data_IF_008173126199
#
_entry.id   IF_008173126199
#
_cell.length_a   1.000
_cell.length_b   1.000
_cell.length_c   1.000
_cell.angle_alpha   90.00
_cell.angle_beta   90.00
_cell.angle_gamma   90.00
#
_symmetry.space_group_name_H-M   'P 1'
#
loop_
_entity.id
_entity.type
_entity.pdbx_description
1 polymer ?
#
# COMPACT_ATOMS: atom_id res chain seq x y z
N UNK A 1 12.88 10.98 -6.80
CA UNK A 1 12.58 11.79 -7.95
C UNK A 1 11.73 10.71 -8.98
N UNK A 2 12.69 9.92 -9.51
CA UNK A 2 11.49 8.91 -10.22
C UNK A 2 10.42 8.85 -9.70
N UNK A 3 10.42 7.78 -8.65
CA UNK A 3 8.84 7.12 -8.57
C UNK A 3 7.80 8.71 -8.91
N UNK A 4 8.06 9.61 -8.54
CA UNK A 4 7.08 10.34 -8.91
C UNK A 4 6.54 10.57 -10.71
N UNK A 5 7.16 10.34 -11.22
CA UNK A 5 7.18 9.94 -12.78
C UNK A 5 6.22 8.54 -13.36
N UNK A 6 6.49 7.64 -12.47
CA UNK A 6 5.68 6.79 -12.49
C UNK A 6 4.29 6.79 -13.00
N UNK A 7 3.48 7.40 -11.76
CA UNK A 7 2.51 7.48 -11.16
C UNK A 7 2.32 9.06 -11.88
N UNK A 8 2.82 9.96 -12.32
CA UNK A 8 2.43 11.09 -13.40
C UNK A 8 1.93 10.48 -14.92
N UNK A 9 2.87 9.40 -15.59
CA UNK A 9 2.87 8.70 -16.54
C UNK A 9 1.23 8.28 -16.97
N UNK A 10 0.64 7.81 -15.59
CA UNK A 10 -0.49 6.87 -15.99
C UNK A 10 -1.94 8.25 -15.60
N UNK A 11 -1.47 9.49 -15.64
CA UNK A 11 -2.76 9.93 -15.77
C UNK A 11 -2.85 11.21 -17.31
N UNK A 12 -1.85 10.52 -18.10
CA UNK A 12 -2.09 11.16 -19.41
C UNK A 12 -2.01 9.73 -20.51
N UNK A 13 -3.13 9.52 -20.71
CA UNK A 13 -3.14 8.69 -22.11
C UNK A 13 -3.97 8.44 -22.15
N UNK A 14 -5.37 8.79 -23.16
CA UNK A 14 -6.69 8.33 -23.17
C UNK A 14 -6.96 8.03 -24.76
N UNK A 15 -7.13 6.63 -25.02
CA UNK A 15 -8.13 5.98 -26.19
C UNK A 15 -8.83 4.75 -25.72
N UNK A 16 -9.95 4.79 -25.87
CA UNK A 16 -10.95 3.83 -25.59
C UNK A 16 -10.59 2.32 -25.56
N UNK A 17 -10.32 1.71 -24.27
CA UNK A 17 -10.55 0.08 -24.17
C UNK A 17 -11.54 -0.89 -23.89
N UNK A 18 -12.77 -0.82 -24.15
CA UNK A 18 -13.66 -1.37 -24.77
C UNK A 18 -13.36 -2.36 -25.63
N UNK A 19 -12.02 -3.59 -25.72
CA UNK A 19 -11.44 -4.14 -26.73
C UNK A 19 -9.98 -4.06 -26.89
N UNK A 20 -9.19 -3.54 -25.52
CA UNK A 20 -7.67 -3.73 -25.60
C UNK A 20 -7.51 -5.31 -25.68
N UNK A 21 -6.61 -5.39 -26.92
CA UNK A 21 -5.87 -6.76 -27.14
C UNK A 21 -4.85 -6.91 -26.26
N UNK A 22 -4.30 -7.78 -25.66
CA UNK A 22 -3.30 -8.44 -25.50
C UNK A 22 -2.64 -9.70 -26.19
N UNK A 23 -1.38 -9.68 -26.55
CA UNK A 23 -1.04 -10.32 -27.55
C UNK A 23 0.37 -11.55 -26.90
N UNK A 24 -0.32 -12.67 -26.21
CA UNK A 24 0.49 -13.30 -25.99
C UNK A 24 1.02 -14.63 -26.54
N UNK A 25 2.47 -14.42 -26.30
CA UNK A 25 3.23 -15.17 -27.33
C UNK A 25 3.68 -16.80 -26.43
N UNK A 26 3.65 -17.73 -26.46
CA UNK A 26 3.98 -18.63 -25.96
C UNK A 26 4.36 -19.43 -26.67
N UNK A 27 6.07 -20.41 -26.64
CA UNK A 27 6.29 -21.21 -27.53
C UNK A 27 5.63 -23.21 -27.41
N UNK A 28 5.24 -22.79 -26.00
CA UNK A 28 4.32 -24.50 -25.68
C UNK A 28 3.00 -24.10 -25.37
N UNK A 29 2.06 -24.90 -25.70
CA UNK A 29 0.71 -24.84 -25.35
C UNK A 29 0.21 -25.31 -24.09
N UNK A 30 0.79 -24.75 -22.58
CA UNK A 30 0.82 -25.77 -21.48
C UNK A 30 -0.39 -24.95 -20.46
N UNK A 31 -0.31 -25.96 -19.37
CA UNK A 31 -1.68 -25.71 -19.04
C UNK A 31 -1.54 -24.10 -17.74
N UNK A 32 -0.14 -23.93 -17.60
CA UNK A 32 0.15 -21.99 -17.70
C UNK A 32 -0.21 -21.55 -18.45
N UNK A 33 -0.02 -21.52 -19.62
CA UNK A 33 -0.55 -20.43 -20.48
C UNK A 33 -2.29 -20.58 -20.79
N UNK A 34 -2.77 -21.42 -20.38
CA UNK A 34 -4.14 -21.67 -20.84
C UNK A 34 -5.01 -20.62 -19.32
N UNK A 35 -4.40 -20.74 -18.52
CA UNK A 35 -4.80 -19.97 -16.81
C UNK A 35 -4.34 -18.79 -17.18
N UNK A 36 -3.25 -18.65 -17.47
CA UNK A 36 -2.92 -17.14 -17.70
C UNK A 36 -3.42 -16.32 -18.47
N UNK A 37 -3.94 -16.80 -19.32
CA UNK A 37 -4.54 -16.40 -20.85
C UNK A 37 -6.26 -15.86 -20.25
N UNK A 38 -7.06 -17.30 -19.36
CA UNK A 38 -8.16 -17.15 -19.11
C UNK A 38 -8.40 -15.86 -17.88
N UNK A 39 -7.38 -15.85 -17.25
CA UNK A 39 -7.34 -14.68 -15.85
C UNK A 39 -7.19 -13.41 -17.03
N UNK A 40 -6.45 -12.99 -17.63
CA UNK A 40 -6.64 -11.81 -18.99
C UNK A 40 -7.88 -11.69 -19.10
N UNK A 41 -8.25 -12.53 -19.82
CA UNK A 41 -9.97 -12.32 -20.73
C UNK A 41 -10.94 -12.23 -19.65
N UNK A 42 -10.57 -12.65 -18.30
CA UNK A 42 -12.03 -12.50 -17.08
C UNK A 42 -11.87 -11.17 -17.31
N UNK A 43 -10.45 -10.09 -17.18
CA UNK A 43 -10.62 -9.31 -16.87
C UNK A 43 -10.89 -7.96 -17.86
N UNK A 44 -11.47 -8.76 -18.92
CA UNK A 44 -12.10 -7.80 -20.14
C UNK A 44 -11.14 -7.84 -20.86
N UNK A 45 -9.35 -8.24 -21.13
CA UNK A 45 -8.61 -8.14 -22.36
C UNK A 45 -8.99 -9.15 -23.76
N UNK A 46 -9.42 -8.96 -24.35
CA UNK A 46 -9.32 -9.89 -25.62
C UNK A 46 -7.89 -10.10 -26.17
N UNK A 47 -7.54 -11.84 -25.23
CA UNK A 47 -5.75 -12.75 -26.01
C UNK A 47 -5.82 -12.91 -27.20
N UNK A 48 -4.95 -12.44 -28.26
CA UNK A 48 -4.82 -12.80 -29.19
C UNK A 48 -3.38 -13.71 -28.88
N UNK A 49 -3.26 -15.52 -29.69
CA UNK A 49 -2.07 -15.96 -29.15
C UNK A 49 -2.31 -16.21 -30.81
N UNK A 50 -0.94 -15.76 -31.91
CA UNK A 50 -0.88 -15.87 -33.16
C UNK A 50 0.00 -17.45 -33.17
N UNK A 51 0.07 -18.30 -33.94
CA UNK A 51 0.15 -19.71 -34.21
C UNK A 51 2.25 -19.21 -35.21
N UNK A 52 2.77 -17.88 -35.09
CA UNK A 52 3.69 -17.48 -35.55
C UNK A 52 4.48 -16.31 -34.67
N UNK A 53 6.22 -16.36 -34.65
CA UNK A 53 6.83 -15.48 -33.85
C UNK A 53 6.79 -14.25 -34.62
N UNK A 54 6.27 -14.22 -35.89
CA UNK A 54 6.28 -12.33 -36.40
C UNK A 54 4.96 -11.86 -36.18
N UNK A 55 5.75 -10.83 -35.25
CA UNK A 55 4.38 -9.97 -34.79
C UNK A 55 3.82 -8.83 -35.86
N UNK A 56 3.29 -8.74 -36.32
CA UNK A 56 2.34 -7.67 -36.85
C UNK A 56 1.25 -7.06 -35.81
N UNK A 57 1.98 -6.08 -35.12
CA UNK A 57 0.94 -5.65 -33.64
C UNK A 57 -0.63 -4.92 -33.73
N UNK A 58 -1.68 -5.76 -34.12
CA UNK A 58 -3.07 -5.10 -33.84
C UNK A 58 -2.69 -3.12 -33.48
N UNK A 59 -3.46 -2.48 -33.93
CA UNK A 59 -3.51 -1.15 -33.48
C UNK A 59 -4.23 -0.70 -32.44
N UNK A 60 -4.61 -1.77 -31.71
CA UNK A 60 -5.57 -1.68 -30.68
C UNK A 60 -4.82 -2.74 -29.55
N UNK A 61 -3.39 -3.08 -29.86
CA UNK A 61 -2.83 -4.11 -28.88
C UNK A 61 -1.58 -3.46 -27.62
N UNK A 62 -2.41 -3.30 -26.69
CA UNK A 62 -1.60 -2.14 -25.25
C UNK A 62 -0.41 -3.18 -24.71
N UNK A 63 -0.31 -4.28 -25.00
CA UNK A 63 0.51 -5.37 -24.61
C UNK A 63 1.25 -6.19 -25.25
N UNK A 64 2.22 -6.86 -25.17
CA UNK A 64 2.82 -8.65 -25.72
C UNK A 64 3.17 -8.87 -24.02
N UNK A 65 2.99 -10.19 -23.70
CA UNK A 65 3.19 -11.12 -23.16
C UNK A 65 4.23 -12.40 -23.52
N UNK A 66 5.27 -12.31 -23.63
CA UNK A 66 5.88 -13.42 -23.64
C UNK A 66 6.45 -14.26 -22.62
N UNK A 67 6.35 -15.64 -23.05
CA UNK A 67 6.56 -16.59 -22.13
C UNK A 67 7.99 -17.80 -22.96
N UNK A 68 8.83 -17.25 -22.53
CA UNK A 68 9.84 -18.12 -22.92
C UNK A 68 11.01 -18.61 -21.86
N UNK A 69 11.49 -19.34 -21.50
CA UNK A 69 12.99 -20.10 -20.89
C UNK A 69 12.77 -19.89 -19.23
N UNK A 70 11.29 -20.10 -19.25
CA UNK A 70 11.30 -19.35 -17.61
C UNK A 70 11.10 -18.64 -17.21
N UNK A 71 10.81 -17.69 -18.16
CA UNK A 71 10.25 -16.36 -17.78
C UNK A 71 9.00 -15.74 -18.68
N UNK A 72 8.46 -14.65 -17.98
CA UNK A 72 7.50 -14.38 -18.80
C UNK A 72 8.04 -12.50 -18.44
N UNK A 73 7.88 -12.12 -19.65
CA UNK A 73 8.84 -10.85 -20.21
C UNK A 73 6.98 -9.89 -20.46
N UNK A 74 6.84 -8.55 -20.09
CA UNK A 74 5.98 -7.74 -20.61
C UNK A 74 6.07 -6.66 -21.01
N UNK A 75 5.86 -6.76 -22.40
CA UNK A 75 6.17 -5.14 -23.33
C UNK A 75 4.66 -4.40 -23.23
N UNK A 76 4.62 -2.94 -22.68
CA UNK A 76 3.76 -2.31 -23.18
C UNK A 76 3.86 -1.32 -24.35
N UNK A 77 2.58 -1.50 -25.67
CA UNK A 77 2.81 -0.37 -26.28
C UNK A 77 2.11 0.96 -26.54
N UNK A 78 3.20 1.79 -26.32
CA UNK A 78 2.96 2.69 -26.12
C UNK A 78 3.10 3.76 -27.83
N UNK A 79 3.23 4.99 -27.54
CA UNK A 79 3.67 5.83 -29.02
C UNK A 79 4.71 6.15 -29.50
N UNK A 80 5.94 6.18 -27.97
CA UNK A 80 7.57 5.47 -28.89
C UNK A 80 7.77 4.68 -29.30
N UNK A 81 6.39 3.42 -29.03
CA UNK A 81 6.85 1.71 -29.63
C UNK A 81 6.41 1.04 -28.25
N UNK A 82 7.29 -0.33 -28.71
CA UNK A 82 7.67 -1.49 -27.37
C UNK A 82 8.64 -1.11 -26.54
N UNK A 83 8.12 -1.01 -25.60
CA UNK A 83 8.66 -0.90 -24.22
C UNK A 83 8.43 -2.09 -23.05
N UNK A 84 9.78 -2.91 -22.54
CA UNK A 84 9.56 -3.89 -21.77
C UNK A 84 9.61 -3.30 -20.49
N UNK A 85 8.33 -3.54 -19.87
CA UNK A 85 7.82 -3.09 -18.50
C UNK A 85 8.41 -4.06 -17.12
N UNK A 86 8.15 -5.34 -17.83
CA UNK A 86 8.55 -6.25 -16.71
C UNK A 86 8.92 -7.84 -17.20
N UNK A 87 9.84 -8.29 -16.60
CA UNK A 87 10.09 -9.65 -16.60
C UNK A 87 10.18 -10.39 -15.00
N UNK A 88 9.49 -11.72 -15.28
CA UNK A 88 9.27 -12.09 -14.02
C UNK A 88 9.98 -13.65 -14.17
N UNK A 89 10.37 -14.43 -13.41
CA UNK A 89 10.28 -15.60 -13.50
C UNK A 89 9.41 -16.75 -13.10
N UNK A 90 9.69 -17.82 -13.90
CA UNK A 90 8.58 -18.67 -14.19
C UNK A 90 9.37 -19.91 -13.47
N UNK A 91 8.76 -20.96 -12.91
CA UNK A 91 9.19 -21.76 -12.30
C UNK A 91 8.01 -22.95 -12.87
N UNK A 92 8.83 -23.62 -14.21
CA UNK A 92 7.44 -25.18 -14.72
C UNK A 92 7.40 -26.00 -13.43
N UNK A 93 7.76 -26.25 -12.21
CA UNK A 93 7.90 -27.07 -10.90
C UNK A 93 6.62 -26.85 -10.42
N UNK A 94 6.06 -25.84 -10.12
CA UNK A 94 5.24 -24.83 -9.15
C UNK A 94 3.65 -24.29 -10.20
N UNK A 95 2.73 -25.39 -9.71
CA UNK A 95 1.52 -24.79 -9.98
C UNK A 95 0.94 -23.31 -9.66
N UNK A 96 1.61 -23.03 -8.07
CA UNK A 96 1.53 -21.50 -7.88
C UNK A 96 1.78 -20.43 -8.40
N UNK A 97 2.84 -20.69 -9.85
CA UNK A 97 3.75 -19.32 -10.17
C UNK A 97 2.63 -18.77 -11.20
N UNK A 98 1.58 -19.56 -11.76
CA UNK A 98 0.22 -19.29 -12.54
C UNK A 98 -0.35 -18.29 -12.48
N UNK A 99 -1.04 -18.32 -11.13
CA UNK A 99 -1.57 -17.58 -10.39
C UNK A 99 -0.82 -16.20 -10.03
N UNK A 100 0.37 -16.43 -9.34
CA UNK A 100 1.63 -14.96 -9.02
C UNK A 100 1.41 -14.24 -10.49
N UNK A 101 1.36 -15.19 -11.84
CA UNK A 101 1.66 -14.03 -12.29
C UNK A 101 0.91 -13.57 -13.29
N UNK A 102 -0.44 -14.10 -12.92
CA UNK A 102 -1.64 -13.62 -13.73
C UNK A 102 -2.14 -12.76 -12.42
N UNK A 103 -1.78 -12.73 -11.35
CA UNK A 103 -2.57 -11.22 -10.37
C UNK A 103 -1.53 -10.01 -10.58
N UNK A 104 -0.19 -10.22 -10.87
CA UNK A 104 1.01 -9.24 -11.23
C UNK A 104 0.23 -8.61 -12.75
N UNK A 105 0.23 -9.51 -13.45
CA UNK A 105 -0.41 -9.22 -14.90
C UNK A 105 -1.68 -7.96 -15.21
N UNK A 106 -2.13 -8.54 -14.25
CA UNK A 106 -3.63 -8.13 -14.23
C UNK A 106 -3.42 -6.52 -13.11
N UNK A 107 -2.47 -6.33 -12.20
CA UNK A 107 -2.40 -5.24 -11.61
C UNK A 107 -1.26 -4.31 -12.32
N UNK A 108 -0.46 -4.80 -13.77
CA UNK A 108 0.40 -4.00 -14.38
C UNK A 108 -0.75 -3.62 -15.72
N UNK A 109 -1.96 -4.46 -15.91
CA UNK A 109 -2.24 -3.93 -17.48
C UNK A 109 -3.86 -3.23 -16.98
N UNK A 110 -4.36 -3.42 -15.20
CA UNK A 110 -5.69 -2.67 -15.39
C UNK A 110 -5.85 -1.71 -14.91
N UNK A 111 -4.69 -0.35 -15.00
CA UNK A 111 -4.94 1.05 -15.72
C UNK A 111 -4.96 1.38 -17.19
N UNK A 112 -4.73 0.45 -18.18
CA UNK A 112 -4.61 0.52 -19.38
C UNK A 112 -5.76 -0.43 -19.75
N UNK A 113 -6.94 -1.41 -18.98
CA UNK A 113 -8.24 -1.41 -19.04
C UNK A 113 -9.36 -0.67 -19.16
N UNK A 114 -8.91 0.35 -18.26
CA UNK A 114 -10.18 1.57 -17.74
C UNK A 114 -9.85 3.09 -18.47
N UNK A 115 -9.84 2.94 -19.87
CA UNK A 115 -9.55 4.13 -20.50
C UNK A 115 -11.04 4.87 -20.49
N UNK A 116 -11.48 6.24 -19.70
CA UNK A 116 -12.43 6.72 -19.79
C UNK A 116 -13.37 7.11 -21.39
N UNK A 117 -14.42 6.70 -21.19
CA UNK A 117 -15.27 6.28 -22.55
C UNK A 117 -15.43 7.72 -23.23
N UNK A 118 -15.24 8.13 -24.29
CA UNK A 118 -14.76 8.88 -25.41
C UNK A 118 -16.16 9.71 -25.32
N UNK A 119 -16.51 10.84 -24.70
CA UNK A 119 -17.12 12.34 -24.12
C UNK A 119 -18.13 11.99 -25.83
N UNK A 120 -18.63 11.68 -26.36
CA UNK A 120 -19.54 11.94 -27.67
C UNK A 120 -19.74 13.21 -28.07
N UNK A 121 -19.17 13.25 -28.97
CA UNK A 121 -19.31 14.88 -29.75
C UNK A 121 -20.63 15.15 -29.03
N UNK A 122 -20.79 16.38 -28.35
CA UNK A 122 -22.28 16.98 -27.87
C UNK A 122 -22.69 17.05 -29.49
N UNK A 123 -24.11 16.74 -29.92
CA UNK A 123 -24.70 17.44 -30.79
C UNK A 123 -24.72 18.33 -31.33
N UNK A 124 -23.72 18.87 -32.57
CA UNK A 124 -23.67 20.10 -32.95
C UNK A 124 -24.87 21.43 -32.37
N UNK A 125 -24.86 22.68 -32.14
CA UNK A 125 -25.46 23.44 -31.23
C UNK A 125 -26.90 23.98 -32.43
N UNK A 126 -28.17 23.87 -32.21
CA UNK A 126 -29.18 24.09 -33.10
C UNK A 126 -28.64 25.14 -34.20
N UNK A 127 -29.05 25.47 -35.17
CA UNK A 127 -28.33 26.96 -36.18
C UNK A 127 -29.17 27.79 -35.10
N UNK A 128 -28.78 28.83 -34.88
CA UNK A 128 -29.47 30.16 -34.64
C UNK A 128 -30.38 30.74 -35.12
N UNK A 129 -32.11 30.69 -34.82
CA UNK A 129 -32.89 31.01 -35.42
C UNK A 129 -32.72 32.95 -35.56
N UNK A 130 -33.21 33.23 -36.88
CA UNK A 130 -33.16 34.64 -37.14
C UNK A 130 -34.09 35.64 -36.16
N UNK A 131 -33.23 36.76 -35.66
CA UNK A 131 -33.57 37.58 -34.46
C UNK A 131 -35.06 37.95 -35.62
N UNK A 132 -36.23 37.17 -34.48
CA UNK A 132 -37.44 38.97 -35.25
C UNK A 132 -37.30 40.18 -34.98
N UNK A 133 -38.05 40.87 -35.71
CA UNK A 133 -37.54 42.26 -36.06
C UNK A 133 -38.09 43.16 -34.62
N UNK A 134 -37.61 44.17 -33.76
CA UNK A 134 -37.47 44.57 -32.24
C UNK A 134 -39.00 45.16 -32.41
N UNK A 135 -40.21 44.66 -31.47
CA UNK A 135 -41.23 45.28 -30.68
C UNK A 135 -40.69 46.13 -29.87
N UNK A 136 -41.17 46.98 -29.72
CA UNK A 136 -40.87 48.06 -28.73
C UNK A 136 -41.09 47.10 -27.31
N UNK A 137 -40.30 47.34 -26.14
CA UNK A 137 -40.10 46.40 -24.98
C UNK A 137 -41.28 46.43 -24.28
N UNK A 138 -41.90 45.89 -23.67
CA UNK A 138 -42.97 45.66 -22.86
C UNK A 138 -42.14 46.38 -21.00
N UNK A 139 -43.01 46.65 -20.57
CA UNK A 139 -42.67 47.13 -19.43
C UNK A 139 -41.70 46.17 -18.80
N UNK A 140 -40.21 46.45 -18.35
CA UNK A 140 -39.63 45.07 -17.49
C UNK A 140 -40.26 44.37 -16.45
N UNK A 141 -40.39 42.94 -16.50
CA UNK A 141 -40.83 42.24 -15.38
C UNK A 141 -39.91 42.76 -13.93
N UNK A 142 -40.22 42.99 -13.19
CA UNK A 142 -39.21 43.25 -12.07
C UNK A 142 -38.66 42.39 -11.94
N UNK A 143 -37.04 41.98 -12.01
CA UNK A 143 -36.60 40.94 -12.09
C UNK A 143 -36.42 40.47 -10.39
N UNK A 144 -36.78 39.93 -9.75
CA UNK A 144 -36.75 39.31 -8.10
C UNK A 144 -35.60 39.36 -8.23
N UNK A 145 -34.83 40.01 -6.80
CA UNK A 145 -33.27 40.52 -6.77
C UNK A 145 -32.85 38.97 -7.11
N UNK A 146 -31.99 39.09 -7.13
CA UNK A 146 -30.67 37.77 -7.56
C UNK A 146 -30.25 36.99 -6.37
N UNK A 147 -31.01 35.84 -6.30
CA UNK A 147 -30.78 34.92 -5.15
C UNK A 147 -29.75 34.78 -4.55
N UNK A 148 -28.99 35.07 -3.63
CA UNK A 148 -27.84 34.67 -3.35
C UNK A 148 -27.23 33.51 -3.44
N UNK A 149 -26.01 33.34 -4.18
CA UNK A 149 -25.48 31.94 -4.12
C UNK A 149 -25.33 31.58 -2.53
N UNK A 150 -26.09 30.03 -2.87
CA UNK A 150 -25.80 28.99 -1.52
C UNK A 150 -24.24 29.34 -0.83
N UNK A 151 -24.44 29.80 -0.02
CA UNK A 151 -23.11 29.58 0.93
C UNK A 151 -22.51 28.47 0.55
N UNK A 152 -21.02 29.01 0.41
CA UNK A 152 -20.45 27.76 0.41
C UNK A 152 -19.87 26.85 1.02
N UNK A 153 -19.67 25.17 1.08
CA UNK A 153 -19.45 24.87 2.44
C UNK A 153 -18.11 25.11 2.96
N UNK A 154 -18.21 25.11 4.46
CA UNK A 154 -17.40 25.63 5.40
C UNK A 154 -16.17 24.12 5.18
N UNK A 155 -15.08 24.74 4.57
CA UNK A 155 -14.20 23.36 5.03
C UNK A 155 -14.18 22.71 6.36
N UNK A 156 -14.08 21.16 6.45
CA UNK A 156 -14.21 20.56 7.74
C UNK A 156 -13.12 21.12 8.89
N UNK A 157 -13.12 21.56 9.77
CA UNK A 157 -12.42 22.01 10.47
C UNK A 157 -11.07 20.81 10.46
N UNK A 158 -9.81 21.79 10.96
CA UNK A 158 -8.35 20.99 10.36
C UNK A 158 -8.42 20.13 11.79
N UNK A 159 -8.06 19.35 12.10
CA UNK A 159 -7.73 18.48 13.23
C UNK A 159 -6.51 17.72 13.29
N UNK A 160 -5.66 18.64 14.70
CA UNK A 160 -4.63 18.66 14.74
C UNK A 160 -3.86 17.68 16.14
N UNK A 161 -4.91 16.87 16.07
CA UNK A 161 -4.92 15.67 17.01
C UNK A 161 -5.56 14.21 16.59
N UNK A 162 -4.87 13.31 16.68
CA UNK A 162 -5.21 11.96 16.28
C UNK A 162 -4.60 11.42 17.68
N UNK A 163 -5.64 10.19 18.43
CA UNK A 163 -4.96 9.42 19.34
C UNK A 163 -5.56 7.95 19.02
N UNK A 164 -5.12 6.58 19.05
CA UNK A 164 -5.59 5.80 19.02
C UNK A 164 -4.80 4.81 20.19
N UNK A 165 -5.77 3.07 19.64
CA UNK A 165 -5.05 2.39 21.10
C UNK A 165 -5.48 0.67 19.79
N UNK A 166 -4.49 0.17 19.74
CA UNK A 166 -5.13 -1.44 19.14
C UNK A 166 -3.85 -2.50 19.48
N UNK A 167 -3.74 -2.82 18.65
CA UNK A 167 -2.52 -4.45 18.71
C UNK A 167 -1.27 -4.52 17.39
N UNK A 168 -0.54 -4.87 18.37
CA UNK A 168 0.97 -4.95 17.40
C UNK A 168 1.42 -6.97 17.53
N UNK A 169 1.92 -6.91 16.93
CA UNK A 169 2.33 -8.39 16.75
C UNK A 169 4.51 -7.68 16.18
N UNK A 170 5.21 -8.14 17.08
CA UNK A 170 6.71 -8.36 16.50
C UNK A 170 7.04 -9.40 15.30
N UNK A 171 7.78 -9.87 14.12
CA UNK A 171 7.72 -11.45 13.71
C UNK A 171 9.17 -11.89 13.95
N UNK A 172 9.74 -11.47 15.15
CA UNK A 172 11.05 -12.08 15.44
C UNK A 172 11.19 -12.94 16.64
N UNK A 173 11.85 -13.73 16.60
CA UNK A 173 11.89 -15.11 17.82
C UNK A 173 12.90 -13.88 19.07
N UNK A 174 12.03 -14.19 20.23
CA UNK A 174 12.31 -13.21 21.26
C UNK A 174 11.54 -12.18 21.37
N UNK A 175 10.78 -11.56 20.53
CA UNK A 175 10.38 -10.18 19.86
C UNK A 175 9.22 -10.02 20.80
N UNK A 176 8.33 -8.74 20.74
CA UNK A 176 7.34 -8.15 21.44
C UNK A 176 6.57 -9.34 22.03
N UNK A 177 6.04 -10.17 20.99
CA UNK A 177 5.13 -11.67 21.20
C UNK A 177 3.73 -10.50 20.57
N UNK A 178 2.41 -10.85 20.78
CA UNK A 178 1.67 -9.89 20.67
C UNK A 178 1.99 -8.57 21.71
N UNK A 179 1.23 -7.44 21.43
CA UNK A 179 1.49 -6.12 22.50
C UNK A 179 0.08 -5.63 22.18
N UNK A 180 -0.21 -4.92 23.29
CA UNK A 180 -1.21 -3.55 23.36
C UNK A 180 -0.43 -2.38 22.41
N UNK A 181 -0.73 -1.78 22.01
CA UNK A 181 -0.67 -0.01 20.89
C UNK A 181 -1.32 0.79 21.22
N UNK A 182 -0.46 1.79 21.78
CA UNK A 182 -1.29 3.13 21.91
C UNK A 182 -0.25 4.28 21.03
N UNK A 183 -1.10 5.40 20.50
CA UNK A 183 -0.61 6.39 19.52
C UNK A 183 -1.06 7.85 20.16
N UNK A 184 -0.33 9.03 19.87
CA UNK A 184 -0.86 10.12 20.01
C UNK A 184 -0.17 11.19 18.69
N UNK A 185 -0.64 11.51 17.83
CA UNK A 185 -0.43 12.14 16.70
C UNK A 185 -1.00 13.75 16.70
N UNK A 186 0.04 14.29 16.30
CA UNK A 186 -0.40 15.64 16.29
C UNK A 186 0.16 16.27 14.61
N UNK A 187 -0.73 17.53 13.98
CA UNK A 187 -0.06 17.77 13.15
C UNK A 187 0.90 19.23 13.41
N UNK A 188 2.02 19.23 12.73
CA UNK A 188 2.84 20.19 13.57
C UNK A 188 2.57 21.71 12.35
N UNK A 189 2.85 20.89 10.99
CA UNK A 189 2.41 21.68 9.53
C UNK A 189 2.13 21.33 8.58
N UNK A 190 1.27 21.70 7.94
CA UNK A 190 0.27 21.06 6.51
C UNK A 190 0.18 19.91 6.55
N UNK A 191 1.09 18.59 6.04
CA UNK A 191 1.02 17.63 6.11
C UNK A 191 1.95 16.64 7.08
N UNK A 192 2.63 17.49 7.88
CA UNK A 192 3.69 17.02 8.54
C UNK A 192 3.01 16.74 10.29
N UNK A 193 3.63 15.24 10.70
CA UNK A 193 3.21 15.10 12.20
C UNK A 193 4.45 15.29 12.89
N UNK A 194 3.76 15.49 14.20
CA UNK A 194 4.81 14.40 15.02
C UNK A 194 3.87 13.11 15.72
N UNK A 195 4.28 11.98 16.48
CA UNK A 195 4.00 10.65 16.51
C UNK A 195 4.39 10.28 18.00
N UNK A 196 3.85 9.68 18.83
CA UNK A 196 4.67 9.45 20.06
C UNK A 196 3.85 7.71 20.01
N UNK A 197 4.41 6.78 20.11
CA UNK A 197 3.99 5.45 20.40
C UNK A 197 4.17 4.39 21.31
N UNK A 198 3.70 4.13 21.92
CA UNK A 198 4.03 2.61 23.37
C UNK A 198 3.52 1.96 23.10
N UNK A 199 4.29 0.29 23.21
CA UNK A 199 4.01 -0.70 22.87
C UNK A 199 4.02 -1.69 24.15
N UNK A 200 3.17 -2.03 24.67
CA UNK A 200 3.19 -3.20 26.61
C UNK A 200 3.04 -4.70 25.81
N UNK A 201 4.00 -5.35 26.22
CA UNK A 201 3.16 -7.06 25.69
C UNK A 201 2.65 -7.33 26.26
N UNK A 202 1.31 -8.09 25.72
CA UNK A 202 0.17 -8.97 26.17
C UNK A 202 0.48 -10.24 27.00
N UNK A 203 2.03 -10.83 25.52
CA UNK A 203 2.62 -11.91 25.76
C UNK A 203 3.74 -11.69 25.75
N UNK A 204 4.51 -12.35 27.17
CA UNK A 204 5.97 -13.04 26.93
C UNK A 204 5.87 -14.08 25.40
N UNK A 205 7.73 -13.16 25.06
CA UNK A 205 8.14 -14.94 24.13
C UNK A 205 8.89 -15.25 25.20
N UNK A 206 8.84 -16.88 24.67
CA UNK A 206 9.36 -17.68 24.99
C UNK A 206 10.66 -18.73 24.16
N UNK A 207 11.68 -18.65 24.65
CA UNK A 207 12.38 -18.56 24.22
C UNK A 207 13.39 -20.42 24.73
N UNK A 208 13.22 -21.46 24.16
CA UNK A 208 13.84 -22.85 24.84
C UNK A 208 14.88 -23.62 24.08
N UNK A 209 15.63 -24.56 24.91
CA UNK A 209 16.91 -24.83 24.34
C UNK A 209 16.90 -26.45 25.23
N UNK A 210 16.45 -27.48 24.53
CA UNK A 210 16.73 -28.70 25.82
C UNK A 210 15.64 -28.10 26.80
N UNK A 211 16.72 -28.53 28.13
CA UNK A 211 15.71 -28.03 29.66
C UNK A 211 15.59 -26.30 30.06
N UNK A 212 16.36 -25.71 29.25
CA UNK A 212 16.52 -24.40 29.36
C UNK A 212 15.60 -23.57 29.02
N UNK A 213 14.71 -22.42 29.83
CA UNK A 213 13.82 -21.41 28.97
C UNK A 213 14.39 -19.78 29.55
N UNK A 214 13.71 -19.20 28.79
CA UNK A 214 13.62 -18.02 29.26
C UNK A 214 11.93 -17.64 28.66
N UNK A 215 11.43 -16.50 29.59
CA UNK A 215 10.67 -15.88 29.08
C UNK A 215 11.13 -14.13 28.93
N UNK A 216 10.88 -13.66 27.68
CA UNK A 216 10.83 -12.31 27.36
C UNK A 216 10.32 -11.58 26.82
N UNK A 217 10.70 -10.14 27.66
CA UNK A 217 9.01 -9.01 27.70
C UNK A 217 10.13 -7.90 27.39
N UNK A 218 9.44 -7.66 26.40
CA UNK A 218 9.69 -6.15 25.53
C UNK A 218 8.73 -4.83 26.02
N UNK A 219 9.34 -3.92 26.09
CA UNK A 219 7.94 -2.58 26.23
C UNK A 219 9.30 -1.15 25.10
N UNK A 220 8.26 -0.87 23.95
CA UNK A 220 8.87 0.18 23.21
C UNK A 220 7.96 1.53 23.71
N UNK A 221 8.44 2.51 23.69
CA UNK A 221 8.28 3.84 23.56
C UNK A 221 8.84 4.45 22.47
N UNK A 222 7.99 4.96 21.44
CA UNK A 222 8.49 5.37 20.17
C UNK A 222 8.43 6.94 19.81
N UNK A 223 8.93 7.65 19.49
CA UNK A 223 8.98 9.32 18.85
C UNK A 223 9.22 9.53 17.21
N UNK A 224 8.49 9.86 16.45
CA UNK A 224 9.01 9.90 15.28
C UNK A 224 8.34 11.45 14.71
N UNK A 225 8.89 11.44 13.54
CA UNK A 225 8.27 12.41 12.81
C UNK A 225 7.70 12.09 11.01
N UNK A 226 6.43 11.79 10.80
CA UNK A 226 6.13 12.07 9.81
C UNK A 226 5.62 12.44 8.68
N UNK A 227 5.06 12.03 7.50
CA UNK A 227 4.64 13.02 6.23
C UNK A 227 3.18 12.38 5.69
N UNK A 228 2.32 12.77 5.72
CA UNK A 228 0.83 12.42 4.88
C UNK A 228 0.90 12.78 3.65
N UNK A 229 1.17 11.92 2.79
CA UNK A 229 1.48 11.08 1.19
C UNK A 229 0.03 11.59 0.34
N UNK A 230 -1.26 11.36 1.35
CA UNK A 230 -1.98 11.22 0.19
C UNK A 230 -3.32 11.82 1.68
N UNK A 231 -4.12 12.21 1.71
CA UNK A 231 -5.45 12.80 2.97
C UNK A 231 -6.65 13.02 2.24
N UNK A 232 -6.79 12.15 2.04
CA UNK A 232 -8.64 11.75 1.62
C UNK A 232 -9.42 12.39 2.55
N UNK A 233 -10.77 12.12 2.47
CA UNK A 233 -12.15 12.76 3.36
C UNK A 233 -12.08 11.19 3.88
N UNK A 234 -11.76 10.32 3.20
CA UNK A 234 -11.49 8.71 4.35
C UNK A 234 -10.19 8.27 4.36
N UNK A 235 -9.30 8.91 3.69
CA UNK A 235 -8.04 7.62 3.54
C UNK A 235 -7.05 8.84 3.73
N UNK A 236 -6.26 7.97 4.77
CA UNK A 236 -4.40 8.91 5.09
C UNK A 236 -3.67 7.94 4.91
N UNK A 237 -2.40 8.07 4.01
CA UNK A 237 -1.46 7.92 3.94
C UNK A 237 -0.57 8.56 4.48
N UNK A 238 0.43 7.66 5.83
CA UNK A 238 1.86 8.09 6.15
C UNK A 238 3.02 7.51 5.70
N UNK A 239 3.83 8.14 5.89
CA UNK A 239 5.88 7.82 6.50
C UNK A 239 6.67 8.59 7.66
N UNK A 240 6.73 7.51 8.22
CA UNK A 240 7.56 8.47 8.68
C UNK A 240 9.13 7.64 9.56
N UNK A 241 9.95 8.64 10.11
CA UNK A 241 11.31 8.54 10.62
C UNK A 241 11.31 8.52 12.12
N UNK A 242 11.81 7.77 12.99
CA UNK A 242 12.01 8.00 14.49
C UNK A 242 13.52 7.53 15.26
N UNK A 243 13.18 7.58 16.73
CA UNK A 243 13.58 6.72 17.56
C UNK A 243 12.73 6.34 17.98
N UNK A 244 12.94 4.55 18.89
CA UNK A 244 12.16 3.75 19.69
C UNK A 244 13.62 3.62 20.98
N UNK A 245 12.83 3.77 22.24
CA UNK A 245 13.09 3.54 23.59
C UNK A 245 12.65 1.84 23.68
N UNK A 246 13.85 0.40 23.81
CA UNK A 246 13.08 -0.50 24.03
C UNK A 246 13.52 -0.70 25.70
N UNK A 247 12.47 -1.25 26.40
CA UNK A 247 13.47 -2.25 27.62
C UNK A 247 12.77 -3.37 27.25
N UNK A 248 13.94 -4.42 27.56
CA UNK A 248 13.77 -5.82 27.78
C UNK A 248 14.61 -5.94 28.62
N UNK A 249 13.29 -6.85 29.55
CA UNK A 249 13.36 -7.63 30.56
C UNK A 249 13.29 -9.35 30.23
N UNK A 250 14.05 -10.41 30.30
CA UNK A 250 14.46 -11.62 30.15
C UNK A 250 14.49 -12.23 31.62
N UNK A 251 13.66 -13.13 31.85
CA UNK A 251 13.45 -14.59 33.36
C UNK A 251 13.96 -15.76 32.49
N UNK A 252 15.13 -16.29 33.21
CA UNK A 252 15.40 -17.38 32.56
C UNK A 252 14.95 -18.62 34.18
N UNK A 253 15.11 -19.84 33.12
CA UNK A 253 14.02 -21.26 34.34
C UNK A 253 15.14 -21.94 33.37
N UNK A 254 16.34 -22.40 34.73
CA UNK A 254 17.17 -23.77 34.34
C UNK A 254 17.00 -24.72 35.50
N UNK A 255 17.20 -26.39 35.34
CA UNK A 255 17.61 -26.96 36.04
C UNK A 255 18.67 -27.08 36.84
N UNK A 256 19.03 -27.38 38.17
CA UNK A 256 20.44 -27.50 38.49
C UNK A 256 21.06 -28.72 37.25
N UNK A 257 22.52 -28.40 37.50
CA UNK A 257 23.19 -27.32 37.92
C UNK A 257 23.02 -26.42 37.79
N UNK A 258 22.32 -25.50 36.81
CA UNK A 258 22.30 -24.44 36.39
C UNK A 258 21.67 -23.46 37.05
N UNK A 259 22.00 -21.75 37.22
CA UNK A 259 21.19 -20.64 37.82
C UNK A 259 20.34 -20.05 37.02
N UNK A 260 18.98 -19.60 37.41
CA UNK A 260 18.30 -19.33 36.77
C UNK A 260 18.54 -17.75 37.19
N UNK A 261 18.31 -16.44 36.29
CA UNK A 261 18.54 -15.08 36.67
C UNK A 261 17.45 -14.24 35.69
N UNK A 262 17.35 -12.99 36.34
CA UNK A 262 16.18 -12.51 35.51
C UNK A 262 18.02 -11.20 35.71
N UNK A 263 17.70 -11.06 34.14
CA UNK A 263 18.13 -9.65 33.23
C UNK A 263 17.30 -8.67 32.57
N UNK A 264 17.68 -7.11 32.66
CA UNK A 264 17.26 -6.20 31.83
C UNK A 264 18.16 -5.54 30.60
N UNK A 265 17.98 -4.99 29.79
CA UNK A 265 18.87 -4.17 29.12
C UNK A 265 17.81 -3.13 28.43
N UNK A 266 18.07 -1.71 27.95
CA UNK A 266 17.56 -0.73 27.37
C UNK A 266 18.75 -0.55 25.71
N UNK A 267 17.44 -0.53 25.01
CA UNK A 267 18.17 -0.22 23.27
C UNK A 267 17.62 1.52 23.17
N UNK A 268 18.08 1.79 22.36
CA UNK A 268 17.90 2.98 21.44
C UNK A 268 17.72 2.97 20.06
N UNK A 269 16.51 2.40 19.21
CA UNK A 269 16.47 2.25 18.20
C UNK A 269 16.07 2.81 16.71
N UNK A 270 16.60 2.99 15.53
CA UNK A 270 16.38 4.06 14.76
C UNK A 270 15.36 3.47 14.36
N UNK A 271 13.77 3.82 13.90
CA UNK A 271 13.38 3.46 13.10
C UNK A 271 12.56 4.14 12.01
N UNK A 272 11.80 2.97 10.90
CA UNK A 272 11.06 4.22 9.67
C UNK A 272 9.85 3.19 10.13
N UNK A 273 8.60 4.07 9.89
CA UNK A 273 7.27 3.38 9.54
C UNK A 273 6.31 4.00 8.68
N UNK A 274 5.41 3.62 8.44
CA UNK A 274 4.41 3.33 7.34
C UNK A 274 3.25 3.10 7.73
N UNK A 275 2.01 4.12 7.84
CA UNK A 275 0.65 3.35 8.06
C UNK A 275 -0.40 4.17 7.01
N UNK A 276 -1.71 3.57 7.82
CA UNK A 276 -2.20 4.03 6.53
C UNK A 276 -4.10 3.91 7.60
N UNK A 277 -4.89 5.11 7.54
CA UNK A 277 -6.10 5.29 8.52
C UNK A 277 -7.08 5.08 7.11
N UNK A 278 -7.89 4.67 7.81
CA UNK A 278 -9.57 5.11 7.01
C UNK A 278 -10.26 5.45 8.24
N UNK A 279 -10.96 6.78 7.98
CA UNK A 279 -12.01 7.05 8.72
C UNK A 279 -13.78 6.39 8.34
N UNK A 280 -14.06 6.01 9.69
CA UNK A 280 -15.62 5.33 9.58
C UNK A 280 -16.59 6.63 9.91
N UNK A 281 -16.09 7.48 10.66
CA UNK A 281 -16.74 8.52 11.30
C UNK A 281 -16.25 10.05 10.85
N UNK A 282 -16.60 10.93 11.40
CA UNK A 282 -15.79 12.18 11.81
C UNK A 282 -14.77 12.01 12.72
N UNK A 283 -15.17 11.00 14.08
CA UNK A 283 -14.74 10.87 15.26
C UNK A 283 -13.85 10.05 15.36
N UNK A 284 -14.33 8.97 14.55
CA UNK A 284 -13.47 7.10 14.57
C UNK A 284 -13.13 6.80 13.25
N UNK A 285 -11.90 6.40 13.29
CA UNK A 285 -11.48 5.88 12.32
C UNK A 285 -10.78 3.99 12.59
N UNK A 286 -10.45 3.74 11.56
CA UNK A 286 -9.57 2.20 11.74
C UNK A 286 -7.90 2.70 11.25
N UNK A 287 -6.83 2.47 11.80
CA UNK A 287 -5.89 2.31 11.57
C UNK A 287 -4.79 1.14 11.25
N UNK A 288 -3.85 1.23 10.48
CA UNK A 288 -3.06 0.01 10.34
C UNK A 288 -1.69 0.39 9.98
N UNK A 289 -0.70 -0.52 10.30
CA UNK A 289 0.63 -0.05 10.11
C UNK A 289 2.03 -0.88 9.91
N UNK A 290 3.23 -0.59 9.63
CA UNK A 290 4.55 -1.54 10.38
C UNK A 290 5.58 -0.34 10.72
N UNK A 291 6.27 -0.72 11.83
CA UNK A 291 7.47 -0.21 11.76
C UNK A 291 8.82 -0.66 11.90
N UNK A 292 9.76 -0.85 10.77
CA UNK A 292 11.00 -1.30 10.75
C UNK A 292 12.18 -0.56 11.80
N UNK A 293 12.75 -1.25 12.50
CA UNK A 293 13.67 -0.87 13.30
C UNK A 293 14.41 -1.40 13.49
N UNK A 294 15.84 -0.62 13.90
CA UNK A 294 17.49 -1.07 14.11
C UNK A 294 18.09 -1.27 15.43
N UNK A 295 18.01 -1.98 16.38
CA UNK A 295 18.88 -2.20 17.24
C UNK A 295 20.76 -2.25 17.10
N UNK A 296 21.26 -0.93 16.96
CA UNK A 296 22.62 -1.03 16.87
C UNK A 296 23.74 -1.95 17.25
N UNK A 297 23.71 -1.78 19.01
CA UNK A 297 24.31 -3.01 19.94
C UNK A 297 22.81 -4.17 19.94
N UNK A 298 23.37 -5.39 19.08
CA UNK A 298 22.68 -6.87 19.54
C UNK A 298 22.70 -7.05 20.61
N UNK A 299 21.29 -7.41 21.20
CA UNK A 299 20.45 -8.01 22.59
C UNK A 299 21.01 -9.43 22.49
N UNK A 300 22.02 -10.22 22.71
CA UNK A 300 21.58 -11.89 22.77
C UNK A 300 21.32 -12.56 24.09
N UNK A 301 20.67 -12.96 23.60
CA UNK A 301 19.96 -14.02 24.85
C UNK A 301 20.45 -15.22 25.03
N UNK A 302 21.21 -15.43 26.42
CA UNK A 302 21.85 -16.55 26.14
C UNK A 302 21.98 -18.07 27.14
N UNK A 303 21.82 -19.20 27.11
CA UNK A 303 22.07 -19.68 28.30
C UNK A 303 23.15 -20.30 28.79
N UNK A 304 24.06 -19.71 29.56
CA UNK A 304 24.99 -19.99 29.88
C UNK A 304 26.02 -19.34 28.66
N UNK A 305 26.87 -20.13 27.84
CA UNK A 305 27.85 -19.73 26.86
C UNK A 305 27.38 -20.06 25.26
N UNK A 306 25.99 -19.85 25.17
CA UNK A 306 25.33 -20.52 24.43
C UNK A 306 23.98 -19.77 23.77
N UNK A 307 24.27 -18.97 22.89
CA UNK A 307 23.19 -17.96 22.31
C UNK A 307 22.40 -18.57 21.74
N UNK A 308 21.09 -18.34 22.32
CA UNK A 308 19.84 -19.26 22.54
C UNK A 308 18.50 -18.28 21.24
N UNK A 309 18.80 -17.08 20.86
CA UNK A 309 18.14 -15.12 20.43
C UNK A 309 18.91 -14.90 20.37
N UNK A 310 17.98 -13.75 19.27
CA UNK A 310 18.58 -12.25 19.14
C UNK A 310 17.51 -11.24 19.03
N UNK A 311 17.47 -9.98 19.75
CA UNK A 311 16.72 -9.46 19.90
C UNK A 311 16.85 -8.12 19.13
N UNK A 312 16.24 -7.97 18.17
CA UNK A 312 16.44 -6.01 17.62
C UNK A 312 16.79 -5.70 15.94
N UNK A 313 17.08 -6.98 15.43
CA UNK A 313 17.92 -6.44 13.85
C UNK A 313 17.84 -7.76 12.94
N UNK A 314 16.43 -7.47 12.28
CA UNK A 314 15.61 -6.18 12.05
C UNK A 314 14.52 -6.54 12.96
N UNK A 315 14.13 -5.39 13.57
CA UNK A 315 13.13 -5.35 14.01
C UNK A 315 11.40 -4.80 13.47
N UNK A 316 10.87 -5.93 12.96
CA UNK A 316 9.44 -5.69 12.26
C UNK A 316 8.20 -5.75 12.93
N UNK A 317 7.17 -4.71 13.19
CA UNK A 317 6.28 -4.56 14.22
C UNK A 317 5.36 -4.37 13.03
N UNK A 318 4.10 -4.44 13.20
CA UNK A 318 3.07 -4.27 12.40
C UNK A 318 1.67 -4.35 13.62
N UNK A 319 0.92 -3.24 13.41
CA UNK A 319 0.01 -2.81 14.53
C UNK A 319 -1.67 -2.41 13.24
N UNK A 320 -2.35 -2.76 14.14
CA UNK A 320 -3.73 -2.58 13.88
C UNK A 320 -4.53 -2.10 15.16
N UNK A 321 -5.84 -1.10 15.17
CA UNK A 321 -7.05 -0.92 15.92
C UNK A 321 -7.05 0.49 15.30
N UNK A 322 -7.56 1.57 16.58
CA UNK A 322 -9.04 2.64 16.39
C UNK A 322 -8.35 3.97 16.60
N UNK A 323 -8.75 4.66 15.55
CA UNK A 323 -8.19 6.25 15.81
C UNK A 323 -9.37 7.14 16.05
N UNK A 324 -9.21 7.85 17.21
CA UNK A 324 -10.16 9.21 17.66
C UNK A 324 -9.39 10.74 17.06
N UNK A 325 -10.45 11.39 16.65
CA UNK A 325 -10.50 12.50 16.33
C UNK A 325 -11.03 13.56 17.11
N UNK A 326 -10.20 13.96 18.19
CA UNK A 326 -11.17 14.97 19.13
C UNK A 326 -11.12 16.57 18.32
#
# INVERSE_FOLDING_TARGET
>A
MKLRRLLLAAVLWAQSASGASVRYLSSEAEAFDRRVVAELESVGFVVDQPASEVVELPEDCVAIVRVSGGQVEVWLNGDDGLRLAETMPRDPTLDEDSVRIAERLRGLLAPLAHAPEPHGELPPPPPPIPAPEPKPPPPEPSVPPPVAPPPRPEPPPERDWEAGAGVAAASQPGGLGASAAVWLRRRVVGHAFGELVGHWPLTSSRIERGTARADVDARLLSASASYAWLEEPAWTLRSGIGASFAWVEARGDAPSPRRASDESAVRVLPHACADVAFRLTPAIGLAGGVMLGYAPAKLDIAFGSDVVGTWGRPLLIGFAGVSFFP
#
